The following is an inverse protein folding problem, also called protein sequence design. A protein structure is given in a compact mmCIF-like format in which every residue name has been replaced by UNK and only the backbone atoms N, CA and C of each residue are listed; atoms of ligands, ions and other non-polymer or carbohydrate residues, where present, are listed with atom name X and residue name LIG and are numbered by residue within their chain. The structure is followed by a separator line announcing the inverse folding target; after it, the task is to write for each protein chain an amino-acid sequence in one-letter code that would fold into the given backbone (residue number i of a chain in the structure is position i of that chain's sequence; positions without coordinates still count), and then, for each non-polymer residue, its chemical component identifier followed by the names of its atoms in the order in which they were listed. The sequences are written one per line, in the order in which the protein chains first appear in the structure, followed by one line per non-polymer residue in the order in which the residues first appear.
data_IF_514468247791
#
_entry.id   IF_514468247791
#
_cell.length_a   1.000
_cell.length_b   1.000
_cell.length_c   1.000
_cell.angle_alpha   90.00
_cell.angle_beta   90.00
_cell.angle_gamma   90.00
#
_symmetry.space_group_name_H-M   'P 1'
#
loop_
_entity.id
_entity.type
_entity.pdbx_description
1 polymer ?
#
# COMPACT_ATOMS: atom_id res chain seq x y z
N UNK A 1 2.09 4.62 12.85
CA UNK A 1 2.59 3.56 13.16
C UNK A 1 2.55 1.56 12.84
N UNK A 2 3.55 1.27 12.68
CA UNK A 2 3.59 -0.34 12.87
C UNK A 2 3.82 -0.88 13.97
N UNK A 3 2.87 -1.22 14.63
CA UNK A 3 3.52 -1.61 16.01
C UNK A 3 4.16 -0.01 17.21
N UNK A 4 5.70 -0.08 17.34
CA UNK A 4 6.09 0.45 18.27
C UNK A 4 7.20 1.32 16.54
N UNK A 5 6.93 0.65 15.72
CA UNK A 5 7.99 1.77 14.26
C UNK A 5 7.42 2.58 13.54
N UNK A 6 7.81 3.60 13.09
CA UNK A 6 7.09 4.82 12.47
C UNK A 6 7.55 5.17 11.32
N UNK A 7 6.84 4.81 9.99
CA UNK A 7 7.06 4.77 8.50
C UNK A 7 6.36 6.38 7.98
N UNK A 8 6.92 6.87 7.27
CA UNK A 8 6.32 8.27 6.85
C UNK A 8 5.73 7.62 5.85
N UNK A 9 4.39 8.56 5.59
CA UNK A 9 3.72 8.16 4.19
C UNK A 9 3.82 9.54 3.47
N UNK A 10 4.45 9.27 2.15
CA UNK A 10 4.18 10.03 1.09
C UNK A 10 2.95 10.99 1.06
N UNK A 11 3.04 12.09 1.02
CA UNK A 11 2.14 13.74 1.10
C UNK A 11 0.88 13.21 0.38
N UNK A 12 0.94 12.62 -1.26
CA UNK A 12 -0.07 12.49 -2.26
C UNK A 12 -0.58 11.14 -1.56
N UNK A 13 -0.15 10.28 -1.02
CA UNK A 13 -1.29 9.35 -0.24
C UNK A 13 -1.85 10.17 1.20
N UNK A 14 -1.13 10.55 1.82
CA UNK A 14 -1.58 11.25 2.94
C UNK A 14 -2.97 12.46 3.00
N UNK A 15 -2.81 13.02 1.86
CA UNK A 15 -4.14 14.00 1.54
C UNK A 15 -4.84 13.12 1.50
N UNK A 16 -5.36 12.35 0.22
CA UNK A 16 -6.49 11.67 0.62
C UNK A 16 -6.99 10.99 1.77
N UNK A 17 -6.05 10.55 2.60
CA UNK A 17 -6.39 9.90 3.67
C UNK A 17 -6.51 10.61 5.40
N UNK A 18 -6.64 11.48 4.29
CA UNK A 18 -6.63 13.21 5.67
C UNK A 18 -8.46 13.84 5.36
N UNK A 19 -8.41 13.88 3.90
CA UNK A 19 -9.78 13.59 3.20
C UNK A 19 -10.88 13.33 3.93
N UNK A 20 -10.75 11.78 3.86
CA UNK A 20 -11.61 10.33 4.18
C UNK A 20 -11.58 10.08 5.14
N UNK A 21 -11.04 11.02 6.45
CA UNK A 21 -11.31 10.87 8.17
C UNK A 21 -10.56 9.53 8.06
N UNK A 22 -9.26 9.57 7.56
CA UNK A 22 -8.55 8.27 8.48
C UNK A 22 -7.10 8.48 8.87
N UNK A 23 -7.26 9.93 9.43
CA UNK A 23 -6.05 10.42 10.07
C UNK A 23 -6.37 9.95 11.84
N UNK A 24 -5.65 8.86 12.44
CA UNK A 24 -5.89 8.24 13.83
C UNK A 24 -6.39 7.21 13.96
N UNK A 25 -6.61 6.79 12.68
CA UNK A 25 -7.66 5.48 12.28
C UNK A 25 -6.64 4.31 12.46
N UNK A 26 -6.85 3.19 12.84
CA UNK A 26 -6.35 2.08 12.54
C UNK A 26 -6.16 1.65 11.20
N UNK A 27 -5.40 1.36 9.97
CA UNK A 27 -5.23 1.28 8.67
C UNK A 27 -4.74 -0.27 8.31
N UNK A 28 -5.12 -1.17 7.12
CA UNK A 28 -4.10 -2.05 7.26
C UNK A 28 -3.17 -1.35 6.04
N UNK A 29 -1.78 -1.62 6.01
CA UNK A 29 -1.28 -1.25 4.81
C UNK A 29 -0.74 -2.62 4.41
N UNK A 30 -0.66 -2.40 2.81
CA UNK A 30 -0.59 -3.22 1.93
C UNK A 30 1.08 -2.69 1.27
N UNK A 31 2.06 -3.74 1.62
CA UNK A 31 3.12 -3.44 0.36
C UNK A 31 3.46 -4.68 -0.11
N UNK A 32 4.11 -4.77 -1.38
CA UNK A 32 4.47 -6.11 -2.19
C UNK A 32 6.09 -6.38 -1.61
N UNK A 33 6.17 -7.63 -1.49
CA UNK A 33 7.41 -8.50 -1.50
C UNK A 33 8.89 -7.82 -2.45
N UNK A 34 8.75 -6.89 -3.42
CA UNK A 34 9.78 -6.53 -4.59
C UNK A 34 9.66 -5.29 -3.88
N UNK A 35 9.25 -4.32 -3.16
CA UNK A 35 8.94 -3.01 -2.44
C UNK A 35 10.04 -2.74 -1.38
N UNK A 36 10.37 -3.99 -1.27
CA UNK A 36 11.15 -3.41 0.28
C UNK A 36 12.80 -3.75 -0.73
N UNK A 37 13.47 -2.74 0.26
CA UNK A 37 14.40 -2.74 -0.57
C UNK A 37 15.94 -3.31 0.43
N UNK A 38 16.93 -3.26 0.00
CA UNK A 38 18.13 -3.69 0.99
C UNK A 38 19.63 -3.26 0.37
N UNK A 39 19.49 -2.48 -0.76
CA UNK A 39 20.90 -2.12 -1.37
C UNK A 39 20.92 -0.78 -0.23
N UNK A 40 22.41 -0.06 0.04
CA UNK A 40 22.14 1.00 0.82
C UNK A 40 22.34 2.33 0.50
N UNK A 41 22.46 2.36 -1.21
CA UNK A 41 21.78 3.52 -2.00
C UNK A 41 20.50 3.89 -1.65
N UNK A 42 19.53 2.67 -1.57
CA UNK A 42 17.80 3.35 -1.95
C UNK A 42 18.12 3.25 -0.26
N UNK A 43 18.48 2.43 1.05
CA UNK A 43 18.46 2.64 2.09
C UNK A 43 18.76 4.46 2.24
N UNK A 44 19.81 4.94 2.15
CA UNK A 44 20.40 6.03 2.35
C UNK A 44 19.26 7.49 2.01
N UNK A 45 18.87 6.86 1.08
CA UNK A 45 17.89 8.24 -0.01
C UNK A 45 16.13 7.98 0.85
N UNK A 46 15.86 6.98 1.17
CA UNK A 46 14.61 6.35 1.51
C UNK A 46 14.70 6.78 3.55
N UNK A 47 14.91 8.04 3.84
CA UNK A 47 14.54 8.91 5.09
C UNK A 47 13.09 8.57 5.78
N UNK A 48 12.67 7.90 6.96
CA UNK A 48 11.78 7.79 7.26
C UNK A 48 10.80 6.79 7.10
N UNK A 49 11.17 5.82 6.13
CA UNK A 49 10.86 4.47 5.67
C UNK A 49 11.59 3.48 5.64
N UNK A 50 12.07 3.27 6.78
CA UNK A 50 13.09 1.93 7.01
C UNK A 50 12.62 1.18 7.99
N UNK A 51 12.38 -0.13 8.40
CA UNK A 51 12.44 -0.88 9.38
C UNK A 51 13.71 -2.15 9.73
N UNK A 52 14.28 -1.92 11.07
CA UNK A 52 14.86 -3.35 11.62
C UNK A 52 13.63 -4.28 11.34
N UNK A 53 14.42 -5.56 9.93
CA UNK A 53 13.36 -6.54 10.30
C UNK A 53 14.71 -7.37 11.11
N UNK A 54 13.58 -8.76 11.54
CA UNK A 54 14.53 -9.92 12.05
C UNK A 54 14.22 -10.82 11.21
N UNK A 55 15.42 -11.52 10.43
CA UNK A 55 15.21 -12.37 9.70
C UNK A 55 14.84 -14.39 9.70
N UNK A 56 13.41 -14.46 9.78
CA UNK A 56 13.83 -15.90 9.82
C UNK A 56 13.96 -16.79 8.89
N UNK A 57 13.57 -16.49 8.48
CA UNK A 57 14.26 -17.66 6.88
C UNK A 57 14.61 -16.77 5.36
N UNK A 58 15.74 -17.40 4.95
CA UNK A 58 16.43 -16.85 3.69
C UNK A 58 16.49 -17.91 2.72
N UNK A 59 15.30 -17.60 1.74
CA UNK A 59 15.05 -18.53 0.48
C UNK A 59 16.05 -18.32 -0.69
N UNK A 60 16.91 -18.57 -0.92
CA UNK A 60 17.66 -18.29 -2.22
C UNK A 60 16.65 -18.45 -3.75
N UNK A 61 16.09 -18.35 -4.56
CA UNK A 61 15.39 -18.13 -5.55
C UNK A 61 16.26 -18.42 -6.91
N UNK A 62 17.34 -18.57 -7.23
CA UNK A 62 18.37 -17.60 -8.07
C UNK A 62 18.86 -16.88 -8.17
N UNK A 63 17.77 -15.59 -8.85
CA UNK A 63 18.76 -14.30 -8.78
C UNK A 63 18.18 -13.09 -7.87
N UNK A 64 17.13 -13.86 -6.92
CA UNK A 64 16.47 -13.25 -6.04
C UNK A 64 16.19 -14.15 -4.28
N UNK A 65 16.57 -13.76 -3.41
CA UNK A 65 16.25 -14.43 -2.21
C UNK A 65 14.59 -13.73 -1.40
N UNK A 66 14.25 -14.70 -1.16
CA UNK A 66 12.96 -14.27 -0.60
C UNK A 66 13.19 -14.47 1.47
N UNK A 67 12.94 -13.23 1.78
CA UNK A 67 13.20 -13.46 3.10
C UNK A 67 11.57 -13.08 4.04
N UNK A 68 11.43 -14.33 4.91
CA UNK A 68 10.52 -14.64 5.66
C UNK A 68 11.16 -13.73 7.01
N UNK A 69 10.28 -12.57 7.30
CA UNK A 69 10.98 -11.22 8.06
C UNK A 69 10.01 -11.14 9.29
N UNK A 70 10.37 -10.35 10.56
CA UNK A 70 9.15 -9.91 11.18
C UNK A 70 10.18 -8.75 11.97
N UNK A 71 8.74 -7.88 11.80
CA UNK A 71 9.10 -6.56 12.81
C UNK A 71 8.11 -6.60 13.44
N UNK A 72 8.36 -6.06 15.17
CA UNK A 72 7.35 -5.78 16.46
C UNK A 72 6.26 -7.19 16.26
N UNK A 73 6.72 -8.11 15.84
CA UNK A 73 5.59 -9.34 15.77
C UNK A 73 4.90 -9.67 14.59
N UNK A 74 5.26 -8.66 13.79
CA UNK A 74 4.41 -8.92 12.58
C UNK A 74 5.06 -9.33 11.59
N UNK A 75 4.48 -10.14 10.94
CA UNK A 75 5.47 -11.42 10.05
C UNK A 75 5.09 -11.06 8.66
N UNK A 76 5.94 -10.94 8.12
CA UNK A 76 6.10 -10.15 6.34
C UNK A 76 7.01 -11.10 5.13
N UNK A 77 7.07 -10.99 4.13
CA UNK A 77 7.97 -11.24 2.84
C UNK A 77 8.73 -9.85 2.17
N UNK A 78 9.61 -10.04 2.19
CA UNK A 78 10.84 -8.90 1.53
C UNK A 78 11.12 -9.97 0.12
N UNK A 79 11.78 -9.68 -1.32
CA UNK A 79 12.26 -10.43 -2.06
C UNK A 79 13.13 -9.26 -2.88
N UNK A 80 13.96 -9.50 -2.57
CA UNK A 80 15.82 -8.69 -2.44
C UNK A 80 16.52 -9.99 -3.59
N UNK A 81 17.74 -8.50 -4.03
CA UNK A 81 18.51 -9.18 -5.07
C UNK A 81 19.35 -10.50 -4.24
N UNK A 82 19.69 -11.33 -4.84
CA UNK A 82 21.11 -12.46 -4.45
C UNK A 82 22.55 -11.90 -4.01
N UNK A 83 22.68 -10.82 -4.50
CA UNK A 83 24.00 -10.30 -4.07
C UNK A 83 24.81 -10.59 -2.79
N UNK A 84 23.80 -10.01 -1.90
CA UNK A 84 24.32 -10.82 -0.41
C UNK A 84 23.60 -11.52 0.26
N UNK A 85 24.91 -12.23 0.66
CA UNK A 85 24.39 -13.47 1.57
C UNK A 85 23.63 -13.03 2.99
N UNK A 86 22.30 -13.39 3.08
CA UNK A 86 21.59 -12.90 4.01
C UNK A 86 21.24 -14.58 4.84
N UNK A 87 21.65 -13.90 6.40
CA UNK A 87 21.34 -15.36 7.00
C UNK A 87 20.14 -15.09 8.29
N UNK A 88 19.60 -16.57 8.14
CA UNK A 88 18.70 -16.72 9.31
C UNK A 88 18.93 -15.94 10.98
N UNK A 89 18.27 -15.53 11.51
CA UNK A 89 18.48 -14.89 12.81
C UNK A 89 19.14 -13.83 13.01
N UNK A 90 19.84 -13.18 11.48
CA UNK A 90 20.34 -11.56 11.40
C UNK A 90 18.86 -10.56 11.23
N UNK A 91 19.73 -9.53 11.96
CA UNK A 91 18.64 -8.19 11.85
C UNK A 91 18.90 -7.38 10.65
N UNK A 92 18.57 -7.18 9.95
CA UNK A 92 18.24 -6.64 8.17
C UNK A 92 17.87 -5.26 8.56
N UNK A 93 17.91 -3.78 7.91
CA UNK A 93 17.62 -3.10 7.81
C UNK A 93 16.77 -2.77 6.13
N UNK A 94 15.71 -2.64 6.03
CA UNK A 94 14.84 -2.68 5.32
C UNK A 94 14.14 -1.58 4.71
N UNK A 95 14.70 -0.96 3.51
CA UNK A 95 13.76 0.39 3.31
C UNK A 95 12.30 -0.19 2.60
N UNK A 96 11.70 0.39 2.92
CA UNK A 96 10.11 0.17 2.16
C UNK A 96 10.12 1.13 0.89
N UNK A 97 9.51 0.87 -0.36
CA UNK A 97 9.12 2.14 -0.59
C UNK A 97 7.53 2.27 -0.85
N UNK A 98 7.01 3.23 0.15
CA UNK A 98 6.24 3.46 0.02
C UNK A 98 5.07 4.39 -0.80
N UNK A 99 5.65 5.01 -1.65
CA UNK A 99 4.99 5.64 -2.97
C UNK A 99 3.81 4.11 -3.80
N UNK A 100 4.53 2.66 -3.32
CA UNK A 100 3.72 1.68 -3.82
C UNK A 100 2.82 1.16 -2.96
N UNK A 101 3.12 1.32 -1.83
CA UNK A 101 2.08 1.28 -0.24
C UNK A 101 0.84 0.93 -1.14
N UNK A 102 -0.14 0.44 -0.46
CA UNK A 102 -1.65 0.58 -0.34
C UNK A 102 -2.28 0.47 0.86
N UNK A 103 -3.33 1.23 1.03
CA UNK A 103 -3.99 1.48 2.39
C UNK A 103 -5.36 0.73 2.45
N UNK A 104 -5.71 -0.04 3.24
CA UNK A 104 -7.38 -0.70 3.21
C UNK A 104 -7.67 -0.26 3.99
N UNK A 105 -9.08 0.11 4.45
CA UNK A 105 -9.96 0.41 6.11
C UNK A 105 -10.10 -0.97 6.79
N UNK A 106 -9.75 -1.13 7.92
CA UNK A 106 -9.48 -2.11 8.92
C UNK A 106 -10.58 -2.97 9.19
N UNK A 107 -11.73 -2.20 8.80
CA UNK A 107 -13.47 -2.70 9.05
C UNK A 107 -13.50 -3.81 8.04
N UNK A 108 -13.72 -2.80 7.08
CA UNK A 108 -14.01 -3.37 6.05
C UNK A 108 -13.03 -3.78 4.77
N UNK A 109 -11.86 -3.96 4.85
CA UNK A 109 -10.80 -4.41 4.24
C UNK A 109 -11.25 -3.47 2.29
N UNK A 110 -11.58 -2.67 2.41
CA UNK A 110 -11.56 -2.90 1.13
C UNK A 110 -10.41 -1.03 1.01
N UNK A 111 -9.98 -1.06 -0.21
CA UNK A 111 -8.60 -0.07 -0.37
C UNK A 111 -9.17 1.06 -0.72
N UNK A 112 -8.76 1.88 0.15
CA UNK A 112 -8.44 2.70 0.35
C UNK A 112 -8.16 3.75 -1.19
N UNK A 113 -8.54 4.33 -1.56
CA UNK A 113 -8.12 5.20 -3.20
C UNK A 113 -8.36 6.89 -3.23
N UNK A 114 -7.68 7.80 -3.58
CA UNK A 114 -8.20 8.93 -3.82
C UNK A 114 -9.63 9.20 -4.55
N UNK A 115 -10.02 9.87 -4.54
CA UNK A 115 -11.41 10.41 -4.48
C UNK A 115 -11.50 10.48 -6.12
N UNK A 116 -10.56 11.02 -6.87
CA UNK A 116 -10.41 11.32 -8.41
C UNK A 116 -10.83 9.78 -8.99
N UNK A 117 -10.01 8.95 -8.06
CA UNK A 117 -10.12 7.02 -9.07
C UNK A 117 -11.60 6.74 -9.11
N UNK A 118 -12.53 7.14 -8.07
CA UNK A 118 -13.72 6.17 -8.11
C UNK A 118 -14.39 6.24 -9.14
N UNK A 119 -14.02 6.64 -10.23
CA UNK A 119 -14.80 7.10 -11.42
C UNK A 119 -15.42 5.73 -12.16
N UNK A 120 -14.83 4.60 -11.98
CA UNK A 120 -15.15 3.20 -12.02
C UNK A 120 -17.04 3.31 -11.66
N UNK A 121 -17.01 3.49 -10.63
CA UNK A 121 -18.67 3.55 -9.92
C UNK A 121 -19.51 4.37 -10.63
N UNK A 122 -18.91 5.92 -10.39
CA UNK A 122 -19.71 6.91 -11.30
C UNK A 122 -20.37 6.64 -12.65
N UNK A 123 -20.26 5.22 -13.32
CA UNK A 123 -20.57 4.69 -14.78
C UNK A 123 -21.78 4.07 -14.43
N UNK A 124 -22.46 3.55 -13.56
CA UNK A 124 -23.58 2.86 -13.16
C UNK A 124 -24.89 4.19 -12.46
N UNK A 125 -25.51 4.98 -13.16
CA UNK A 125 -26.38 5.77 -13.13
C UNK A 125 -27.42 5.13 -13.77
N UNK A 126 -28.68 4.31 -12.63
CA UNK A 126 -30.13 3.72 -13.03
C UNK A 126 -29.86 4.70 -14.65
N UNK A 127 -30.41 4.06 -15.48
CA UNK A 127 -30.79 4.30 -17.17
C UNK A 127 -32.38 4.35 -16.70
N UNK A 128 -32.66 5.61 -15.86
CA UNK A 128 -34.70 5.44 -15.08
C UNK A 128 -34.96 6.85 -15.19
N UNK A 129 -34.50 7.75 -16.50
CA UNK A 129 -35.42 9.28 -16.43
C UNK A 129 -35.28 10.05 -17.68
N UNK A 130 -35.18 9.21 -18.66
CA UNK A 130 -35.34 9.67 -20.15
C UNK A 130 -35.89 8.59 -20.74
N UNK A 131 -37.41 9.02 -20.62
CA UNK A 131 -37.72 8.45 -21.44
C UNK A 131 -39.92 8.33 -21.09
N UNK A 132 -40.49 9.92 -21.18
CA UNK A 132 -41.42 9.70 -21.74
C UNK A 132 -41.97 11.03 -22.17
N UNK A 133 -41.20 10.71 -24.07
CA UNK A 133 -42.10 11.78 -24.82
C UNK A 133 -42.76 10.72 -25.39
N UNK A 134 -44.15 11.54 -24.53
CA UNK A 134 -45.55 11.04 -26.01
C UNK A 134 -46.35 12.60 -25.43
N UNK A 135 -46.46 13.54 -26.35
CA UNK A 135 -46.93 13.19 -27.62
C UNK A 135 -48.49 13.98 -27.84
N UNK A 136 -48.18 15.09 -29.47
CA UNK A 136 -48.98 15.64 -29.65
C UNK A 136 -49.64 17.09 -29.52
N UNK A 137 -50.01 18.27 -30.65
CA UNK A 137 -49.59 19.58 -30.55
C UNK A 137 -51.09 20.01 -30.27
N UNK A 138 -51.74 20.64 -29.85
CA UNK A 138 -52.99 22.01 -30.49
C UNK A 138 -52.21 23.38 -30.36
N UNK A 139 -52.50 23.94 -31.25
CA UNK A 139 -52.31 25.64 -31.52
C UNK A 139 -53.47 26.46 -30.65
N UNK A 140 -53.56 27.97 -30.73
CA UNK A 140 -53.24 29.08 -30.40
C UNK A 140 -53.01 29.96 -29.59
#
# INVERSE_FOLDING_TARGET
AIGEVSVDVPEGKMKFLREQGYVNKELILGIRPEDFHNEQVFIDSSRGTKVDATIEVAELMGAETMLYSQVNGQVFVARVDSRTDIQPGQKLELALDMNKAHFFDNETTLRIRPADENLEERKELPISDKQKVSGEKVAL
#
